data_IF_705092468552
#
_entry.id   IF_705092468552
#
_cell.length_a   1.000
_cell.length_b   1.000
_cell.length_c   1.000
_cell.angle_alpha   90.00
_cell.angle_beta   90.00
_cell.angle_gamma   90.00
#
_symmetry.space_group_name_H-M   'P 1'
#
loop_
_entity.id
_entity.type
_entity.pdbx_description
1 polymer ?
#
# COMPACT_ATOMS: atom_id res chain seq x y z
N UNK A 1 0.27 -17.39 10.56
CA UNK A 1 1.24 -16.66 9.69
C UNK A 1 -0.18 -15.77 8.83
N UNK A 2 0.65 -14.64 8.56
CA UNK A 2 -0.42 -13.79 7.24
C UNK A 2 -1.74 -13.23 8.30
N UNK A 3 -1.58 -11.97 9.10
CA UNK A 3 -2.73 -11.55 9.62
C UNK A 3 -2.36 -10.07 9.62
N UNK A 4 -1.16 -9.20 8.71
CA UNK A 4 -0.91 -8.19 8.67
C UNK A 4 -2.04 -7.17 7.74
N UNK A 5 -2.62 -6.61 8.33
CA UNK A 5 -3.41 -5.82 7.25
C UNK A 5 -2.60 -4.41 6.48
N UNK A 6 -1.82 -4.42 6.72
CA UNK A 6 -0.60 -3.91 6.10
C UNK A 6 -0.73 -4.36 4.53
N UNK A 7 -0.64 -5.36 4.39
CA UNK A 7 -0.74 -5.89 2.97
C UNK A 7 -2.44 -5.84 2.66
N UNK A 8 -3.66 -5.88 2.74
CA UNK A 8 -4.28 -5.15 2.46
C UNK A 8 -4.80 -4.29 2.03
N UNK A 9 -5.60 -4.43 0.17
CA UNK A 9 -5.63 -3.82 -1.00
C UNK A 9 -6.67 -2.97 -0.84
N UNK A 10 -7.03 -2.05 -1.37
CA UNK A 10 -7.77 -1.01 -1.07
C UNK A 10 -9.54 -1.35 -1.25
N UNK A 11 -9.41 -2.17 -2.08
CA UNK A 11 -11.06 -2.72 -2.38
C UNK A 11 -11.83 -4.03 -1.68
N UNK A 12 -10.20 -5.08 -1.16
CA UNK A 12 -10.84 -5.78 0.16
C UNK A 12 -11.34 -5.37 1.97
N UNK A 13 -10.61 -4.25 1.74
CA UNK A 13 -11.14 -2.84 3.37
C UNK A 13 -12.45 -2.88 3.05
N UNK A 14 -13.00 -2.56 1.54
CA UNK A 14 -14.57 -2.10 1.26
C UNK A 14 -15.40 -3.15 1.08
N UNK A 15 -14.75 -4.33 1.41
CA UNK A 15 -15.85 -5.71 1.25
C UNK A 15 -15.84 -6.31 -0.17
N UNK A 16 -15.02 -5.62 -0.90
CA UNK A 16 -15.51 -5.93 -2.53
C UNK A 16 -14.53 -7.40 -2.58
N UNK A 17 -15.31 -8.61 -2.99
CA UNK A 17 -15.00 -9.76 -3.26
C UNK A 17 -13.47 -9.63 -3.82
N UNK A 18 -12.75 -10.36 -3.69
CA UNK A 18 -11.19 -10.53 -4.36
C UNK A 18 -11.52 -10.68 -5.93
N UNK A 19 -11.23 -9.83 -7.00
CA UNK A 19 -11.37 -9.56 -8.18
C UNK A 19 -9.88 -9.56 -8.80
N UNK A 20 -8.99 -10.54 -8.13
CA UNK A 20 -8.37 -11.36 -9.53
C UNK A 20 -6.47 -10.23 -9.33
N UNK A 21 -5.61 -9.96 -10.58
CA UNK A 21 -4.46 -9.33 -10.55
C UNK A 21 -4.15 -8.41 -9.88
N UNK A 22 -5.47 -7.25 -9.66
CA UNK A 22 -5.02 -6.61 -8.98
C UNK A 22 -4.61 -5.70 -7.48
N UNK A 23 -4.42 -7.71 -7.00
CA UNK A 23 -3.87 -7.08 -5.42
C UNK A 23 -2.18 -7.33 -5.81
N UNK A 24 -1.92 -8.11 -6.57
CA UNK A 24 -0.37 -8.66 -7.28
C UNK A 24 0.24 -7.19 -7.59
N UNK A 25 -0.76 -6.45 -8.39
CA UNK A 25 -0.06 -4.80 -9.06
C UNK A 25 0.23 -4.19 -7.42
N UNK A 26 -1.16 -4.09 -6.77
CA UNK A 26 -0.77 -3.18 -5.16
C UNK A 26 0.37 -3.72 -4.59
N UNK A 27 0.77 -5.45 -4.42
CA UNK A 27 1.62 -5.83 -3.51
C UNK A 27 3.07 -5.30 -4.78
N UNK A 28 2.89 -5.35 -5.83
CA UNK A 28 4.01 -5.25 -6.63
C UNK A 28 4.87 -4.07 -6.39
N UNK A 29 3.73 -3.01 -6.15
CA UNK A 29 4.06 -1.62 -6.29
C UNK A 29 4.34 -1.14 -4.43
N UNK A 30 3.94 -1.92 -3.95
CA UNK A 30 4.44 -1.90 -2.50
C UNK A 30 6.00 -2.35 -2.16
N UNK A 31 6.43 -3.26 -3.01
CA UNK A 31 7.46 -3.98 -3.01
C UNK A 31 8.71 -2.98 -3.80
N UNK A 32 8.06 -2.68 -4.96
CA UNK A 32 8.69 -1.59 -5.74
C UNK A 32 9.25 -0.06 -5.18
N UNK A 33 8.35 0.29 -4.38
CA UNK A 33 8.58 1.29 -3.66
C UNK A 33 9.47 1.24 -2.76
N UNK A 34 8.86 0.44 -1.71
CA UNK A 34 10.25 0.09 -0.74
C UNK A 34 11.87 -0.27 -0.90
N UNK A 35 11.87 -1.13 -2.31
CA UNK A 35 13.18 -1.09 -2.90
C UNK A 35 13.82 0.10 -3.10
N UNK A 36 12.69 0.48 -3.66
CA UNK A 36 13.31 2.21 -4.20
C UNK A 36 13.63 2.99 -3.26
N UNK A 37 12.99 3.15 -2.10
CA UNK A 37 12.81 4.39 -1.18
C UNK A 37 13.52 3.54 0.61
N UNK A 38 13.99 2.09 0.40
CA UNK A 38 14.16 1.49 2.00
C UNK A 38 12.88 1.48 3.01
N UNK A 39 11.39 2.17 2.21
CA UNK A 39 10.49 2.64 3.37
C UNK A 39 9.06 1.81 3.14
N UNK A 40 7.98 1.52 4.04
CA UNK A 40 6.60 1.23 3.55
C UNK A 40 6.25 2.36 3.19
N UNK A 41 4.99 2.26 1.97
CA UNK A 41 4.48 3.33 1.61
C UNK A 41 2.94 4.12 2.37
N UNK A 42 2.46 3.16 2.95
CA UNK A 42 1.84 2.80 3.67
C UNK A 42 2.19 2.23 5.52
N UNK A 43 2.28 3.51 5.99
CA UNK A 43 3.29 3.02 7.42
C UNK A 43 2.42 3.84 8.92
N UNK A 44 0.98 3.21 9.19
CA UNK A 44 0.71 4.74 9.75
C UNK A 44 0.57 3.43 11.25
N UNK A 45 0.26 4.42 12.29
CA UNK A 45 -0.08 3.89 14.02
C UNK A 45 -1.53 3.00 13.89
N UNK A 46 -2.23 3.72 13.33
CA UNK A 46 -3.71 3.25 13.39
C UNK A 46 -4.20 2.87 12.06
N UNK A 47 -4.76 1.81 11.86
CA UNK A 47 -5.57 1.35 10.94
C UNK A 47 -6.71 1.96 9.95
N UNK A 48 -7.15 2.38 10.59
CA UNK A 48 -8.09 3.51 10.18
C UNK A 48 -7.51 4.93 9.32
N UNK A 49 -6.52 5.15 9.78
CA UNK A 49 -5.63 6.29 8.89
C UNK A 49 -4.82 5.27 8.00
N UNK A 50 -3.94 4.25 7.97
CA UNK A 50 -3.76 3.26 7.20
C UNK A 50 -4.49 3.19 6.04
N UNK A 51 -5.76 2.62 6.19
CA UNK A 51 -7.00 2.22 5.57
C UNK A 51 -7.16 3.40 4.53
N UNK A 52 -7.74 4.77 5.55
CA UNK A 52 -7.96 6.28 4.21
C UNK A 52 -6.86 6.70 3.85
N UNK A 53 -5.11 6.50 3.63
CA UNK A 53 -3.83 6.25 3.25
C UNK A 53 -3.68 5.93 2.01
N UNK A 54 -4.10 4.60 2.20
CA UNK A 54 -4.64 3.35 1.08
C UNK A 54 -5.46 3.76 -0.13
N UNK A 55 -6.99 4.19 0.22
CA UNK A 55 -7.94 4.45 -0.51
C UNK A 55 -7.47 5.59 -0.95
N UNK A 56 -6.51 6.71 -0.37
CA UNK A 56 -6.64 7.71 -1.15
C UNK A 56 -5.04 8.11 -2.33
N UNK A 57 -4.78 6.89 -2.02
CA UNK A 57 -4.01 6.69 -2.68
C UNK A 57 -2.38 6.87 -2.56
N UNK A 58 -2.50 8.12 -1.47
CA UNK A 58 -1.38 8.44 -0.78
C UNK A 58 -0.20 8.33 0.45
N UNK A 59 0.57 7.91 -0.95
CA UNK A 59 2.17 7.91 -0.35
C UNK A 59 3.52 9.16 -0.45
N UNK A 60 4.24 9.23 0.71
CA UNK A 60 4.91 9.87 0.53
C UNK A 60 6.12 9.70 -0.42
N UNK A 61 6.52 9.78 -1.78
CA UNK A 61 7.61 10.29 -2.05
C UNK A 61 8.99 10.81 -1.23
N UNK A 62 10.14 9.72 -1.15
CA UNK A 62 11.10 10.82 -0.53
C UNK A 62 11.77 11.41 -1.85
N UNK A 63 12.38 12.76 -1.51
CA UNK A 63 13.23 13.55 -2.23
C UNK A 63 13.89 13.07 -2.87
N UNK A 64 14.69 11.84 -2.61
CA UNK A 64 15.72 11.32 -3.66
C UNK A 64 15.28 10.53 -4.30
N UNK A 65 14.30 10.00 -4.22
CA UNK A 65 13.89 9.52 -5.74
C UNK A 65 13.61 10.52 -6.84
N UNK A 66 13.96 10.30 -7.97
CA UNK A 66 13.62 11.60 -8.92
C UNK A 66 12.53 11.43 -9.56
N UNK A 67 11.82 12.52 -9.62
CA UNK A 67 11.14 12.52 -10.47
C UNK A 67 10.97 12.42 -11.80
N UNK A 68 10.64 11.18 -12.59
CA UNK A 68 11.41 11.50 -13.85
C UNK A 68 10.38 12.26 -15.22
#
# INVERSE_FOLDING_TARGET
FTSSPYHAAPEMIKGSQYVGPEIDIWCLGVILFTMVTGRLPFDEKSLPELYKRILKGSFKIPRHVPSG
#
